data_IF_321968544418
#
_entry.id   IF_321968544418
#
_cell.length_a   1.000
_cell.length_b   1.000
_cell.length_c   1.000
_cell.angle_alpha   90.00
_cell.angle_beta   90.00
_cell.angle_gamma   90.00
#
_symmetry.space_group_name_H-M   'P 1'
#
loop_
_entity.id
_entity.type
_entity.pdbx_description
1 polymer ?
#
# COMPACT_ATOMS: atom_id res chain seq x y z
N UNK A 1 5.07 -40.25 13.14
CA UNK A 1 3.36 -40.08 12.91
C UNK A 1 3.08 -38.81 12.23
N UNK A 2 3.31 -38.88 10.87
CA UNK A 2 3.11 -37.43 10.51
C UNK A 2 1.72 -37.39 10.38
N UNK A 3 1.24 -36.33 11.07
CA UNK A 3 -0.63 -36.09 10.44
C UNK A 3 -0.87 -35.47 9.45
N UNK A 4 -1.56 -36.51 8.19
CA UNK A 4 -1.57 -35.93 6.77
C UNK A 4 -2.03 -34.38 6.73
N UNK A 5 -1.45 -33.59 6.59
CA UNK A 5 -1.83 -32.00 6.23
C UNK A 5 -2.98 -32.05 5.26
N UNK A 6 -4.25 -31.74 5.67
CA UNK A 6 -5.12 -31.60 4.61
C UNK A 6 -4.48 -30.63 3.75
N UNK A 7 -4.80 -31.18 2.19
CA UNK A 7 -4.60 -30.91 1.00
C UNK A 7 -5.87 -29.75 1.00
N UNK A 8 -5.76 -28.14 0.90
CA UNK A 8 -6.74 -27.34 0.45
C UNK A 8 -7.37 -28.03 -0.94
N UNK A 9 -8.54 -28.47 -0.86
CA UNK A 9 -8.97 -28.71 -1.73
C UNK A 9 -9.78 -28.07 -3.09
N UNK A 10 -8.71 -27.30 -4.07
CA UNK A 10 -9.05 -26.09 -5.07
C UNK A 10 -9.90 -27.39 -6.15
N UNK A 11 -10.74 -26.76 -6.18
CA UNK A 11 -12.27 -27.40 -7.38
C UNK A 11 -11.51 -26.90 -8.77
N UNK A 12 -11.40 -27.64 -9.73
CA UNK A 12 -10.20 -27.50 -11.00
C UNK A 12 -12.07 -27.08 -11.99
N UNK A 13 -13.25 -26.83 -11.43
CA UNK A 13 -14.62 -26.62 -12.00
C UNK A 13 -13.86 -25.31 -12.26
N UNK A 14 -14.46 -25.03 -13.44
CA UNK A 14 -14.80 -23.85 -14.62
C UNK A 14 -16.06 -22.87 -13.90
N UNK A 15 -17.10 -23.69 -13.67
CA UNK A 15 -17.62 -22.63 -12.85
C UNK A 15 -17.63 -22.26 -11.20
N UNK A 16 -16.02 -22.69 -10.75
CA UNK A 16 -15.97 -21.86 -9.50
C UNK A 16 -14.90 -20.70 -9.73
N UNK A 17 -14.38 -20.75 -10.99
CA UNK A 17 -13.29 -19.70 -11.42
C UNK A 17 -13.55 -18.29 -10.90
N UNK A 18 -15.04 -17.72 -11.53
CA UNK A 18 -15.64 -16.33 -10.92
C UNK A 18 -15.97 -16.23 -9.47
N UNK A 19 -15.62 -16.91 -8.57
CA UNK A 19 -16.12 -17.00 -7.01
C UNK A 19 -14.12 -16.64 -6.86
N UNK A 20 -13.43 -17.58 -7.34
CA UNK A 20 -11.64 -17.43 -6.67
C UNK A 20 -11.56 -16.02 -7.40
N UNK A 21 -12.03 -15.84 -8.70
CA UNK A 21 -11.32 -14.32 -9.05
C UNK A 21 -12.29 -13.25 -8.47
N UNK A 22 -13.71 -13.35 -7.80
CA UNK A 22 -13.94 -12.13 -6.87
C UNK A 22 -13.29 -12.22 -5.67
N UNK A 23 -12.71 -13.45 -4.66
CA UNK A 23 -11.78 -14.01 -3.53
C UNK A 23 -10.27 -12.62 -3.77
N UNK A 24 -10.17 -13.12 -4.94
CA UNK A 24 -8.82 -12.49 -5.33
C UNK A 24 -8.89 -10.99 -5.38
N UNK A 25 -10.02 -10.66 -6.12
CA UNK A 25 -10.05 -8.77 -6.04
C UNK A 25 -10.81 -8.60 -4.80
N UNK A 26 -11.60 -8.88 -4.00
CA UNK A 26 -11.22 -8.26 -2.55
C UNK A 26 -9.94 -8.29 -1.92
N UNK A 27 -9.38 -9.18 -2.10
CA UNK A 27 -7.82 -9.17 -0.99
C UNK A 27 -7.04 -8.13 -1.95
N UNK A 28 -7.29 -8.08 -2.76
CA UNK A 28 -6.40 -6.94 -3.58
C UNK A 28 -6.74 -5.72 -2.87
N UNK A 29 -8.23 -5.81 -3.06
CA UNK A 29 -9.10 -4.38 -2.70
C UNK A 29 -8.57 -4.19 -1.07
N UNK A 30 -8.88 -4.89 -0.01
CA UNK A 30 -8.88 -4.81 1.12
C UNK A 30 -7.40 -4.55 1.24
N UNK A 31 -5.79 -4.98 0.47
CA UNK A 31 -4.49 -4.89 0.45
C UNK A 31 -3.94 -3.22 0.15
N UNK A 32 -5.19 -2.90 -0.92
CA UNK A 32 -5.01 -1.58 -1.28
C UNK A 32 -5.57 -0.89 -0.64
N UNK A 33 -6.74 -0.80 0.21
CA UNK A 33 -7.62 -0.01 1.20
C UNK A 33 -5.88 0.31 2.32
N UNK A 34 -5.98 -0.81 2.97
CA UNK A 34 -4.74 -0.46 4.10
C UNK A 34 -3.62 0.11 3.56
N UNK A 35 -3.20 -0.21 2.67
CA UNK A 35 -1.73 0.44 2.03
C UNK A 35 -2.16 1.82 1.31
N UNK A 36 -3.32 2.72 0.81
CA UNK A 36 -3.53 3.33 0.96
C UNK A 36 -3.85 4.18 1.93
N UNK A 37 -4.11 4.15 2.97
CA UNK A 37 -4.32 4.74 4.59
C UNK A 37 -2.85 5.00 5.22
N UNK A 38 -2.52 3.68 5.28
CA UNK A 38 -0.71 4.03 5.66
C UNK A 38 -0.44 4.74 5.28
N UNK A 39 -0.20 4.40 3.75
CA UNK A 39 0.77 5.72 2.88
C UNK A 39 0.58 7.17 3.11
N UNK A 40 -0.73 7.69 2.90
CA UNK A 40 -1.19 8.90 2.91
C UNK A 40 -0.72 9.65 4.87
N UNK A 41 -1.35 8.97 5.81
CA UNK A 41 -0.69 8.93 6.86
C UNK A 41 0.77 9.13 6.98
N UNK A 42 1.69 7.91 6.46
CA UNK A 42 2.90 8.19 6.81
C UNK A 42 3.29 9.27 5.83
N UNK A 43 3.46 9.05 4.86
CA UNK A 43 3.86 10.45 3.79
C UNK A 43 3.32 12.08 4.12
N UNK A 44 2.37 11.95 4.83
CA UNK A 44 1.86 12.73 5.53
C UNK A 44 2.59 13.73 6.85
N UNK A 45 3.14 12.71 7.55
CA UNK A 45 4.21 12.83 8.85
C UNK A 45 5.16 13.25 8.49
N UNK A 46 5.83 12.25 7.42
CA UNK A 46 7.35 12.82 6.40
C UNK A 46 7.10 14.10 5.93
N UNK A 47 6.07 14.22 5.33
CA UNK A 47 6.21 15.83 4.86
C UNK A 47 6.47 17.14 5.58
N UNK A 48 5.43 17.37 7.05
CA UNK A 48 5.50 18.16 7.77
C UNK A 48 6.17 18.10 9.32
N UNK A 49 6.66 16.81 9.04
CA UNK A 49 7.66 17.12 10.22
C UNK A 49 9.25 16.50 10.04
N UNK A 50 9.52 17.43 10.30
CA UNK A 50 10.90 18.41 9.40
C UNK A 50 12.28 17.15 10.75
N UNK A 51 11.80 17.02 11.74
CA UNK A 51 12.67 15.78 12.29
C UNK A 51 12.83 14.79 12.12
N UNK A 52 11.52 13.97 11.61
CA UNK A 52 11.53 12.52 11.59
C UNK A 52 11.29 12.58 9.69
N UNK A 53 11.90 13.43 9.08
CA UNK A 53 11.36 13.14 7.78
C UNK A 53 12.85 12.17 6.88
N UNK A 54 14.04 12.89 7.12
CA UNK A 54 14.86 12.33 6.45
C UNK A 54 15.14 10.92 7.20
N UNK A 55 14.83 10.39 9.24
CA UNK A 55 14.48 9.48 9.00
C UNK A 55 13.99 8.47 8.00
N UNK A 56 12.39 8.59 8.09
CA UNK A 56 11.10 8.40 7.59
C UNK A 56 11.48 7.29 5.98
N UNK A 57 11.67 9.01 5.61
CA UNK A 57 12.84 8.31 3.99
C UNK A 57 13.59 7.63 3.76
N UNK A 58 14.44 7.66 4.56
CA UNK A 58 15.78 6.42 4.76
C UNK A 58 14.92 4.98 5.03
N UNK A 59 14.22 5.00 5.73
CA UNK A 59 13.33 4.02 5.80
C UNK A 59 12.56 3.39 4.72
N UNK A 60 11.60 4.07 4.06
CA UNK A 60 11.14 3.61 2.92
C UNK A 60 11.56 3.37 1.82
N UNK A 61 13.36 3.95 1.56
CA UNK A 61 14.17 3.52 0.91
C UNK A 61 14.44 2.07 0.96
N UNK A 62 14.98 2.03 2.30
CA UNK A 62 15.50 0.26 2.42
C UNK A 62 14.28 -0.57 2.35
N UNK A 63 12.59 -0.28 2.85
CA UNK A 63 12.07 -1.25 2.99
C UNK A 63 11.74 -1.38 1.19
N UNK A 64 11.46 -0.87 0.77
CA UNK A 64 11.27 -0.43 -1.06
C UNK A 64 12.41 -1.18 -1.68
N UNK A 65 13.21 -1.36 -1.50
CA UNK A 65 15.04 -2.38 -1.95
C UNK A 65 14.27 -3.49 -1.53
N UNK A 66 13.62 -3.84 -0.57
CA UNK A 66 13.72 -5.63 -0.21
C UNK A 66 12.71 -6.12 -1.14
N UNK A 67 12.82 -7.14 -1.98
CA UNK A 67 12.19 -7.97 -2.92
C UNK A 67 10.92 -9.19 -1.92
N UNK A 68 10.09 -8.39 -1.89
CA UNK A 68 8.54 -9.23 -1.16
C UNK A 68 8.48 -10.55 -1.50
N UNK A 69 9.40 -11.11 -2.54
CA UNK A 69 9.39 -12.07 -2.71
C UNK A 69 10.02 -12.88 -2.22
N UNK A 70 11.32 -12.64 -1.57
CA UNK A 70 12.24 -13.56 -0.36
C UNK A 70 11.83 -13.83 0.38
N UNK A 71 10.86 -13.09 1.05
CA UNK A 71 10.56 -13.43 2.86
C UNK A 71 8.86 -14.11 2.49
N UNK A 72 8.43 -14.41 1.08
CA UNK A 72 7.00 -14.86 1.28
C UNK A 72 6.98 -16.21 1.79
N UNK A 73 7.87 -17.29 1.59
CA UNK A 73 7.88 -18.48 2.43
C UNK A 73 7.92 -18.37 4.13
N UNK A 74 8.15 -17.54 4.75
CA UNK A 74 8.57 -16.91 6.03
C UNK A 74 7.47 -16.11 6.32
N UNK A 75 6.79 -15.07 5.68
CA UNK A 75 5.52 -14.77 5.92
C UNK A 75 4.64 -15.66 5.91
N UNK A 76 4.11 -16.50 4.74
CA UNK A 76 3.04 -17.48 4.90
C UNK A 76 2.92 -18.71 6.33
N UNK A 77 4.30 -18.46 6.51
CA UNK A 77 4.27 -19.85 7.30
C UNK A 77 4.12 -18.99 8.86
N UNK A 78 4.92 -18.20 9.24
CA UNK A 78 4.38 -17.52 10.34
C UNK A 78 2.99 -16.85 10.23
N UNK A 79 2.16 -16.57 9.19
CA UNK A 79 0.73 -16.59 9.14
C UNK A 79 -0.42 -17.95 9.53
N UNK A 80 -0.14 -18.46 9.00
CA UNK A 80 -0.60 -19.96 9.33
C UNK A 80 -0.34 -20.08 10.73
N UNK A 81 1.54 -20.29 11.17
CA UNK A 81 1.62 -20.77 12.74
C UNK A 81 0.61 -20.35 14.06
N UNK A 82 0.28 -18.38 13.54
CA UNK A 82 -0.28 -17.43 14.52
C UNK A 82 -1.63 -17.69 14.74
N UNK A 83 -2.37 -17.66 13.21
CA UNK A 83 -3.52 -17.62 13.01
C UNK A 83 -4.21 -18.96 13.32
N UNK A 84 -5.13 -19.43 14.02
CA UNK A 84 -5.91 -20.70 14.16
C UNK A 84 -6.98 -20.65 13.10
N UNK A 85 -6.97 -21.67 12.04
CA UNK A 85 -7.39 -21.22 11.01
C UNK A 85 -6.74 -21.33 9.39
N UNK A 86 -6.29 -22.49 9.33
CA UNK A 86 -4.66 -22.41 8.49
C UNK A 86 -5.32 -21.75 6.78
N UNK A 87 -6.85 -21.75 6.95
CA UNK A 87 -7.20 -20.74 5.71
C UNK A 87 -7.38 -19.45 5.92
N UNK A 88 -7.30 -18.88 6.87
CA UNK A 88 -7.52 -17.50 7.36
C UNK A 88 -5.87 -16.78 7.43
N UNK A 89 -5.24 -17.69 8.25
CA UNK A 89 -3.77 -17.32 7.76
C UNK A 89 -3.01 -17.17 6.56
N UNK A 90 -3.38 -17.79 5.70
CA UNK A 90 -3.03 -18.13 4.32
C UNK A 90 -3.85 -16.57 3.54
N UNK A 91 -5.06 -16.26 3.63
CA UNK A 91 -5.93 -15.03 3.36
C UNK A 91 -4.40 -13.57 3.76
N UNK A 92 -5.19 -13.61 5.32
CA UNK A 92 -3.94 -12.60 5.97
C UNK A 92 -2.79 -12.91 5.05
N UNK A 93 -1.89 -13.72 5.23
CA UNK A 93 -0.57 -13.88 4.44
C UNK A 93 -0.41 -13.07 3.28
N UNK A 94 -1.35 -13.44 2.38
CA UNK A 94 -1.64 -12.91 1.42
C UNK A 94 -1.97 -11.17 0.90
N UNK A 95 -2.62 -10.84 1.74
CA UNK A 95 -3.30 -9.68 1.69
C UNK A 95 -1.44 -8.86 2.38
N UNK A 96 -0.99 -9.14 3.86
CA UNK A 96 0.05 -8.72 4.09
C UNK A 96 1.45 -8.63 2.68
N UNK A 97 1.14 -9.53 2.06
CA UNK A 97 2.41 -9.91 0.90
C UNK A 97 1.93 -8.64 0.09
N UNK A 98 0.83 -8.44 -0.54
CA UNK A 98 0.18 -7.47 -1.31
C UNK A 98 0.76 -5.95 -0.89
N UNK A 99 0.00 -6.24 0.76
CA UNK A 99 -0.03 -4.72 1.56
C UNK A 99 1.80 -4.23 1.24
N UNK A 100 2.36 -4.85 1.13
CA UNK A 100 3.57 -4.31 1.75
C UNK A 100 4.68 -4.53 0.07
N UNK A 101 3.98 -5.11 -1.09
CA UNK A 101 4.49 -4.73 -2.38
C UNK A 101 4.00 -3.67 -2.76
N UNK A 102 2.92 -2.82 -2.46
CA UNK A 102 2.50 -1.85 -2.71
C UNK A 102 3.08 -0.48 -1.95
N UNK A 103 2.78 -0.63 -0.65
CA UNK A 103 2.52 0.26 0.23
C UNK A 103 3.95 1.43 0.65
N UNK A 104 5.36 1.20 0.00
CA UNK A 104 6.63 2.01 0.06
C UNK A 104 5.93 2.73 -1.05
N UNK A 105 5.84 2.32 -2.26
CA UNK A 105 5.83 3.18 -3.71
C UNK A 105 4.62 4.31 -3.17
N UNK A 106 3.44 3.77 -3.16
CA UNK A 106 2.62 4.85 -2.38
C UNK A 106 2.51 5.63 -1.66
N UNK A 107 3.57 5.17 -0.58
CA UNK A 107 3.85 6.48 0.56
C UNK A 107 4.96 7.71 -0.13
N UNK A 108 6.04 6.90 -0.59
CA UNK A 108 6.73 7.90 -1.59
C UNK A 108 6.53 8.52 -2.20
N UNK A 109 5.46 8.48 -3.20
CA UNK A 109 5.17 9.02 -3.98
C UNK A 109 3.63 10.11 -3.52
N UNK A 110 3.16 10.01 -2.68
CA UNK A 110 2.41 10.77 -1.84
C UNK A 110 3.39 11.64 -0.95
N UNK A 111 4.18 11.43 -0.44
CA UNK A 111 5.22 12.65 0.41
C UNK A 111 6.11 13.16 -0.89
N UNK A 112 6.63 12.55 -2.00
CA UNK A 112 6.58 13.63 -3.07
C UNK A 112 6.11 14.36 -3.36
N UNK A 113 4.83 13.80 -3.66
CA UNK A 113 3.66 14.96 -4.21
C UNK A 113 3.53 16.24 -3.53
N UNK A 114 3.32 16.12 -1.99
CA UNK A 114 3.05 16.95 -1.22
C UNK A 114 4.04 18.04 -1.09
N UNK A 115 5.54 17.46 -1.31
CA UNK A 115 6.48 18.14 -1.21
C UNK A 115 7.03 18.87 -2.52
N UNK A 116 6.74 18.58 -3.74
CA UNK A 116 6.53 19.03 -5.00
C UNK A 116 5.27 20.75 -5.11
N UNK A 117 4.49 20.50 -4.64
CA UNK A 117 3.59 21.55 -4.47
C UNK A 117 3.78 22.53 -4.53
N UNK A 118 3.15 23.44 -5.76
CA UNK A 118 3.46 25.01 -5.55
C UNK A 118 3.51 25.83 -4.77
N UNK A 119 4.31 26.70 -4.37
CA UNK A 119 3.56 27.85 -3.10
C UNK A 119 2.50 28.38 -3.42
N UNK A 120 1.87 28.62 -4.80
CA UNK A 120 0.95 29.71 -4.50
C UNK A 120 -0.30 28.77 -4.45
N UNK A 121 -0.11 27.78 -4.59
CA UNK A 121 -1.16 26.82 -4.14
C UNK A 121 -1.44 26.58 -2.12
N UNK A 122 -0.11 26.87 -1.86
CA UNK A 122 -0.06 26.81 -0.54
C UNK A 122 -0.46 27.83 0.37
N UNK A 123 -0.08 29.23 -0.16
CA UNK A 123 -0.70 30.69 -0.36
C UNK A 123 -1.70 30.70 -0.47
N UNK A 124 -2.45 30.19 -1.34
CA UNK A 124 -3.99 30.60 -1.58
C UNK A 124 -4.61 30.33 -0.26
N UNK A 125 -4.40 28.90 -0.33
CA UNK A 125 -4.84 28.22 1.24
C UNK A 125 -5.32 29.37 2.54
N UNK A 126 -3.91 29.88 2.53
CA UNK A 126 -3.92 30.84 3.34
C UNK A 126 -5.07 32.25 3.71
N UNK A 127 -4.90 32.50 2.09
CA UNK A 127 -5.62 33.38 1.76
C UNK A 127 -7.30 33.29 1.86
N UNK A 128 -7.62 31.86 1.61
CA UNK A 128 -8.74 31.77 1.55
C UNK A 128 -9.13 31.42 3.50
N UNK A 129 -8.01 31.18 4.39
CA UNK A 129 -8.23 30.95 5.47
C UNK A 129 -8.37 29.21 5.61
N UNK A 130 -8.46 28.43 5.09
CA UNK A 130 -8.22 27.09 5.24
C UNK A 130 -8.03 26.53 6.38
N UNK A 131 -8.83 25.97 7.45
CA UNK A 131 -7.77 24.95 8.34
C UNK A 131 -7.46 23.87 7.70
N UNK A 132 -6.52 23.47 8.56
CA UNK A 132 -5.42 22.28 8.40
C UNK A 132 -6.08 21.01 7.61
N UNK A 133 -7.34 20.86 8.36
CA UNK A 133 -8.42 19.76 7.59
C UNK A 133 -8.81 20.26 6.46
N UNK A 134 -9.16 21.30 6.20
CA UNK A 134 -9.55 21.54 5.05
C UNK A 134 -9.01 21.22 3.94
N UNK A 135 -7.53 22.25 4.02
CA UNK A 135 -6.40 21.94 2.81
C UNK A 135 -6.07 20.86 2.56
N UNK A 136 -5.96 19.43 3.85
CA UNK A 136 -5.94 18.42 3.46
C UNK A 136 -6.81 17.60 2.62
N UNK A 137 -8.13 17.82 2.46
CA UNK A 137 -8.85 17.34 1.96
C UNK A 137 -9.46 17.90 0.65
N UNK A 138 -9.26 19.40 0.91
CA UNK A 138 -9.64 19.91 -0.52
C UNK A 138 -8.56 20.06 -1.50
N UNK A 139 -7.07 20.19 -0.98
CA UNK A 139 -5.91 20.68 -1.87
C UNK A 139 -4.98 19.57 -2.13
N UNK A 140 -4.76 19.19 -0.60
CA UNK A 140 -3.67 18.27 -0.89
C UNK A 140 -3.85 16.54 -0.94
N UNK A 141 -4.96 15.96 -0.43
CA UNK A 141 -5.33 14.86 -0.79
C UNK A 141 -5.49 14.80 -2.52
N UNK A 142 -6.43 15.50 -2.73
CA UNK A 142 -6.48 15.69 -4.63
C UNK A 142 -5.60 16.26 -5.00
N UNK A 143 -4.27 17.00 -5.05
CA UNK A 143 -3.24 17.07 -5.68
C UNK A 143 -2.31 15.72 -5.28
N UNK A 144 -2.33 14.97 -4.47
CA UNK A 144 -1.23 14.43 -4.25
C UNK A 144 -1.70 12.56 -4.77
N UNK A 145 -3.09 12.54 -4.76
CA UNK A 145 -4.03 11.05 -5.30
C UNK A 145 -3.62 10.86 -6.69
N UNK A 146 -3.65 12.28 -7.52
CA UNK A 146 -3.26 12.00 -8.69
C UNK A 146 -1.93 11.67 -9.05
N UNK A 147 -1.04 11.91 -8.75
CA UNK A 147 0.56 11.27 -8.62
C UNK A 147 0.67 10.03 -7.69
N UNK A 148 -0.08 9.29 -6.85
CA UNK A 148 -0.44 8.14 -6.20
C UNK A 148 -0.92 7.29 -7.43
N UNK A 149 -1.87 7.64 -8.18
CA UNK A 149 -2.46 6.58 -9.32
C UNK A 149 -1.57 6.80 -10.84
N UNK A 150 -0.96 7.75 -10.69
CA UNK A 150 -0.35 7.79 -11.97
C UNK A 150 1.42 6.94 -11.74
N UNK A 151 1.95 6.65 -10.78
CA UNK A 151 2.99 5.60 -10.38
C UNK A 151 2.94 4.65 -11.29
N UNK A 152 1.47 4.22 -11.70
CA UNK A 152 1.40 2.78 -12.31
C UNK A 152 1.74 2.80 -14.35
N UNK A 153 1.28 4.81 -14.15
CA UNK A 153 1.65 4.60 -15.77
C UNK A 153 2.83 5.50 -16.15
N UNK A 154 3.66 5.51 -15.35
CA UNK A 154 5.26 6.45 -15.67
C UNK A 154 6.39 5.21 -15.82
N UNK A 155 5.85 4.09 -15.57
CA UNK A 155 7.14 2.80 -15.95
C UNK A 155 6.45 2.61 -17.39
N UNK A 156 5.54 3.19 -18.64
CA UNK A 156 5.40 3.32 -19.80
C UNK A 156 6.15 4.55 -20.02
N UNK A 157 6.29 5.38 -20.02
CA UNK A 157 7.68 6.99 -20.59
C UNK A 157 8.74 6.45 -20.66
N UNK A 158 9.22 5.47 -20.15
CA UNK A 158 10.95 5.65 -19.80
C UNK A 158 11.11 4.82 -20.75
N UNK A 159 10.60 3.95 -21.65
CA UNK A 159 10.89 2.90 -22.68
C UNK A 159 10.54 3.40 -23.67
N UNK A 160 10.00 4.70 -23.98
CA UNK A 160 10.31 5.32 -25.42
C UNK A 160 11.63 6.34 -25.70
#
# INVERSE_FOLDING_TARGET
MGHPVPAIAISPSAKMLPLYAFYSVVRIGVAYLLSLVFAVGYGYIAAYNPRAESFMIAVLDILQSIPVLSFLPGVMLAMVSLIPGRQLGIEMGAILLIFTGQVWNMAFSFYSSLKSMPRELREATSVFRFSAWQRFWQLELPYSGIAVSYTHLDVYKRQV
#
